data_IF_944531509414
#
_entry.id   IF_944531509414
#
_cell.length_a   1.000
_cell.length_b   1.000
_cell.length_c   1.000
_cell.angle_alpha   90.00
_cell.angle_beta   90.00
_cell.angle_gamma   90.00
#
_symmetry.space_group_name_H-M   'P 1'
#
loop_
_entity.id
_entity.type
_entity.pdbx_description
1 polymer ?
#
# COMPACT_ATOMS: atom_id res chain seq x y z
N UNK A 1 2.47 26.79 22.95
CA UNK A 1 2.00 25.74 22.10
C UNK A 1 3.38 24.69 22.38
N UNK A 2 2.77 23.36 22.48
CA UNK A 2 3.84 22.61 23.12
C UNK A 2 4.68 21.78 21.32
N UNK A 3 6.12 21.95 21.48
CA UNK A 3 7.02 21.53 20.67
C UNK A 3 6.30 20.19 20.39
N UNK A 4 6.25 19.71 21.32
CA UNK A 4 5.91 18.27 20.95
C UNK A 4 4.81 17.58 20.31
N UNK A 5 3.66 18.50 20.90
CA UNK A 5 2.65 18.23 19.79
C UNK A 5 2.63 18.43 18.44
N UNK A 6 3.40 19.42 17.96
CA UNK A 6 3.47 20.36 16.58
C UNK A 6 4.69 19.23 15.80
N UNK A 7 5.57 18.60 16.80
CA UNK A 7 6.48 17.65 15.73
C UNK A 7 5.19 16.36 15.69
N UNK A 8 5.18 15.40 16.22
CA UNK A 8 3.88 14.91 16.20
C UNK A 8 2.91 14.83 15.37
N UNK A 9 2.23 16.09 15.35
CA UNK A 9 1.12 16.18 13.89
C UNK A 9 2.04 16.52 12.69
N UNK A 10 3.20 16.81 12.83
CA UNK A 10 3.82 16.80 11.37
C UNK A 10 4.82 15.39 10.73
N UNK A 11 4.61 14.62 11.84
CA UNK A 11 5.12 13.46 11.44
C UNK A 11 4.27 12.44 10.98
N UNK A 12 3.09 12.64 11.41
CA UNK A 12 2.02 12.13 10.97
C UNK A 12 1.18 12.36 9.13
N UNK A 13 1.86 13.87 9.14
CA UNK A 13 1.51 14.52 7.58
C UNK A 13 2.97 14.07 6.90
N UNK A 14 3.98 13.69 7.27
CA UNK A 14 5.12 13.44 6.14
C UNK A 14 5.10 11.73 6.03
N UNK A 15 4.75 10.99 6.98
CA UNK A 15 4.62 9.61 6.48
C UNK A 15 3.47 8.39 6.69
N UNK A 16 2.89 8.46 7.70
CA UNK A 16 1.29 8.07 8.00
C UNK A 16 1.08 7.78 9.53
N UNK A 17 -0.08 7.64 9.27
CA UNK A 17 -0.83 7.88 10.74
C UNK A 17 -0.38 6.31 11.77
N UNK A 18 -0.59 5.26 11.00
CA UNK A 18 0.19 4.45 11.65
C UNK A 18 1.89 4.53 12.09
N UNK A 19 2.62 5.00 10.98
CA UNK A 19 3.46 5.08 11.11
C UNK A 19 4.03 6.10 12.44
N UNK A 20 3.32 7.56 12.61
CA UNK A 20 2.80 8.01 13.78
C UNK A 20 2.79 7.79 14.99
N UNK A 21 1.81 6.53 14.93
CA UNK A 21 1.30 5.74 16.14
C UNK A 21 2.42 5.10 16.44
N UNK A 22 2.59 4.30 16.09
CA UNK A 22 4.17 3.61 16.33
C UNK A 22 4.96 4.37 16.92
N UNK A 23 5.58 5.25 16.14
CA UNK A 23 6.68 5.86 16.83
C UNK A 23 6.37 6.95 18.03
N UNK A 24 5.23 7.54 18.36
CA UNK A 24 4.96 8.32 19.09
C UNK A 24 4.73 6.65 20.32
N UNK A 25 4.51 5.76 20.20
CA UNK A 25 4.35 4.80 21.27
C UNK A 25 5.62 4.55 21.93
N UNK A 26 6.56 3.92 20.76
CA UNK A 26 7.83 3.20 20.95
C UNK A 26 8.99 4.19 22.00
N UNK A 27 8.61 5.81 21.16
CA UNK A 27 9.66 6.67 21.90
C UNK A 27 8.95 7.75 23.35
N UNK A 28 7.24 7.07 23.84
CA UNK A 28 7.24 7.95 24.45
C UNK A 28 6.71 9.78 24.57
N UNK A 29 6.57 9.58 22.82
CA UNK A 29 6.48 10.71 22.86
C UNK A 29 5.27 11.74 23.28
N UNK A 30 5.05 12.32 24.66
CA UNK A 30 3.72 12.62 25.25
C UNK A 30 4.11 14.05 25.34
N UNK A 31 3.16 14.91 25.02
CA UNK A 31 2.89 16.12 25.55
C UNK A 31 3.37 16.80 26.71
N UNK A 32 4.31 17.88 26.77
CA UNK A 32 4.90 18.10 27.93
C UNK A 32 5.24 19.41 28.44
N UNK A 33 3.87 20.04 28.80
CA UNK A 33 3.84 21.95 28.76
C UNK A 33 5.31 22.32 29.35
N UNK A 34 5.67 22.92 28.99
CA UNK A 34 7.21 23.82 29.37
C UNK A 34 8.93 22.44 29.12
N UNK A 35 8.35 21.70 28.64
CA UNK A 35 9.60 20.96 28.37
C UNK A 35 9.56 20.90 26.96
N UNK A 36 11.41 21.28 26.16
CA UNK A 36 10.96 21.08 25.10
C UNK A 36 11.33 19.83 24.91
N UNK A 37 11.46 19.60 23.42
CA UNK A 37 11.73 18.35 22.85
C UNK A 37 12.87 18.79 22.66
N UNK A 38 13.92 16.84 23.06
CA UNK A 38 15.12 16.35 23.18
C UNK A 38 15.16 16.63 21.14
N UNK A 39 16.79 17.24 20.71
CA UNK A 39 16.70 16.97 19.30
C UNK A 39 17.17 15.59 19.27
N UNK A 40 18.11 14.82 19.93
CA UNK A 40 17.80 13.40 20.28
C UNK A 40 16.68 12.39 20.05
N UNK A 41 15.82 12.62 20.33
CA UNK A 41 14.45 12.05 20.16
C UNK A 41 13.92 12.34 18.89
N UNK A 42 13.79 13.74 18.56
CA UNK A 42 13.33 14.01 16.51
C UNK A 42 14.30 13.26 15.87
N UNK A 43 16.04 13.28 15.58
CA UNK A 43 16.19 12.11 15.34
C UNK A 43 16.19 11.13 15.15
N UNK A 44 16.07 10.23 16.24
CA UNK A 44 15.40 9.02 16.53
C UNK A 44 14.00 8.48 15.78
N UNK A 45 13.24 9.25 16.14
CA UNK A 45 11.79 9.69 15.55
C UNK A 45 11.46 9.34 13.94
N UNK A 46 12.69 10.37 13.67
CA UNK A 46 12.32 10.26 11.83
C UNK A 46 13.51 9.57 10.95
N UNK A 47 14.12 8.66 12.07
CA UNK A 47 14.86 7.77 11.22
C UNK A 47 13.92 6.55 11.53
N UNK A 48 13.17 6.17 12.23
CA UNK A 48 12.46 4.96 12.98
C UNK A 48 11.28 5.28 11.80
N UNK A 49 10.58 6.00 11.61
CA UNK A 49 9.60 6.69 10.75
C UNK A 49 10.08 6.36 8.89
N UNK A 50 11.31 6.30 8.65
CA UNK A 50 11.88 6.31 7.55
C UNK A 50 12.03 4.85 7.22
N UNK A 51 12.82 3.76 8.02
CA UNK A 51 12.78 2.54 8.47
C UNK A 51 10.88 2.14 8.08
N UNK A 52 10.25 1.94 8.75
CA UNK A 52 9.09 2.31 8.88
C UNK A 52 8.20 2.07 7.58
N UNK A 53 8.53 3.13 7.01
CA UNK A 53 8.06 3.51 5.15
C UNK A 53 8.58 2.37 4.59
N UNK A 54 9.96 2.35 4.81
CA UNK A 54 11.08 1.23 3.51
C UNK A 54 10.22 0.23 4.08
N UNK A 55 9.96 -0.19 4.64
CA UNK A 55 9.15 -1.73 4.98
C UNK A 55 7.97 -1.94 4.44
N UNK A 56 7.25 -0.87 4.93
CA UNK A 56 5.49 -0.61 4.12
C UNK A 56 5.80 -0.76 2.58
N UNK A 57 6.49 -0.34 1.94
CA UNK A 57 6.37 0.03 0.50
C UNK A 57 7.17 -1.13 0.15
N UNK A 58 7.82 -2.16 0.80
CA UNK A 58 8.42 -3.51 0.61
C UNK A 58 6.93 -4.54 0.76
N UNK A 59 6.26 -4.33 1.25
CA UNK A 59 5.17 -4.94 1.33
C UNK A 59 4.17 -4.52 0.54
N UNK A 60 4.14 -3.05 0.39
CA UNK A 60 2.79 -2.79 -1.15
C UNK A 60 3.51 -3.92 -2.14
N UNK A 61 4.99 -3.52 -3.00
CA UNK A 61 5.80 -4.26 -3.74
C UNK A 61 5.46 -5.60 -3.83
N UNK A 62 5.85 -6.31 -2.95
CA UNK A 62 5.28 -7.67 -2.81
C UNK A 62 4.02 -8.03 -2.96
N UNK A 63 2.95 -7.30 -2.81
CA UNK A 63 1.56 -7.40 -3.06
C UNK A 63 1.21 -7.40 -4.82
N UNK A 64 2.10 -5.77 -5.11
CA UNK A 64 2.02 -5.87 -6.35
C UNK A 64 2.82 -6.88 -7.34
N UNK A 65 3.68 -7.25 -7.16
CA UNK A 65 4.29 -9.00 -7.67
C UNK A 65 3.23 -10.03 -7.60
N UNK A 66 2.83 -9.89 -6.89
CA UNK A 66 1.92 -11.47 -6.09
C UNK A 66 0.45 -11.30 -7.21
N UNK A 67 -0.22 -10.12 -7.56
CA UNK A 67 -0.85 -9.74 -8.36
C UNK A 67 -1.00 -9.42 -9.54
N UNK A 68 0.34 -9.13 -10.27
CA UNK A 68 1.04 -9.18 -11.90
C UNK A 68 0.10 -9.99 -12.63
N UNK A 69 -0.77 -9.51 -13.27
CA UNK A 69 -0.97 -10.45 -14.56
C UNK A 69 0.32 -11.25 -15.62
N UNK A 70 1.09 -9.67 -15.96
CA UNK A 70 1.95 -9.99 -16.65
C UNK A 70 3.26 -10.56 -16.51
N UNK A 71 3.85 -10.94 -15.21
CA UNK A 71 4.21 -11.84 -14.61
C UNK A 71 4.07 -13.27 -14.11
N UNK A 72 2.71 -13.31 -14.26
CA UNK A 72 1.54 -14.78 -13.85
C UNK A 72 2.09 -15.11 -12.24
N UNK A 73 1.42 -13.54 -11.71
CA UNK A 73 1.91 -14.02 -10.26
C UNK A 73 0.61 -14.81 -9.66
N UNK A 74 1.33 -15.37 -8.49
CA UNK A 74 0.15 -16.74 -8.20
C UNK A 74 -0.92 -15.72 -7.49
N UNK A 75 -1.22 -14.66 -7.10
CA UNK A 75 -2.82 -14.35 -6.64
C UNK A 75 -3.48 -13.67 -8.10
N UNK A 76 -3.11 -13.54 -9.48
CA UNK A 76 -2.93 -13.31 -10.62
C UNK A 76 -3.69 -14.70 -11.33
N UNK A 77 -3.39 -15.92 -11.07
CA UNK A 77 -3.57 -16.98 -11.19
C UNK A 77 -4.52 -17.59 -10.80
N UNK A 78 -4.53 -17.68 -9.31
CA UNK A 78 -5.82 -17.76 -8.45
C UNK A 78 -7.03 -16.99 -8.87
N UNK A 79 -7.15 -15.80 -9.07
CA UNK A 79 -8.46 -14.80 -9.29
C UNK A 79 -8.64 -15.46 -11.12
N UNK A 80 -7.44 -15.73 -11.96
CA UNK A 80 -8.56 -16.21 -13.26
C UNK A 80 -8.86 -18.13 -12.93
N UNK A 81 -8.21 -18.56 -11.99
CA UNK A 81 -8.70 -19.99 -12.04
C UNK A 81 -10.25 -20.31 -10.90
N UNK A 82 -10.29 -19.22 -10.02
CA UNK A 82 -11.79 -18.73 -9.69
C UNK A 82 -12.59 -18.23 -10.92
N UNK A 83 -12.24 -17.43 -11.51
CA UNK A 83 -13.20 -16.90 -12.52
C UNK A 83 -13.15 -18.14 -14.08
N UNK A 84 -12.80 -19.15 -13.65
CA UNK A 84 -12.81 -20.10 -15.06
C UNK A 84 -12.76 -19.58 -15.88
N UNK A 85 -11.26 -18.60 -15.95
CA UNK A 85 -10.77 -18.42 -16.97
C UNK A 85 -9.17 -18.57 -17.46
N UNK A 86 -9.13 -19.33 -17.90
CA UNK A 86 -7.67 -19.74 -18.41
C UNK A 86 -6.71 -18.76 -18.55
N UNK A 87 -5.85 -18.75 -17.66
CA UNK A 87 -4.11 -17.16 -17.45
C UNK A 87 -3.58 -17.73 -19.08
N UNK A 88 -3.80 -18.23 -19.66
CA UNK A 88 -3.31 -17.98 -20.96
C UNK A 88 -4.23 -17.24 -22.02
N UNK A 89 -5.61 -17.48 -21.99
CA UNK A 89 -6.35 -16.58 -22.30
C UNK A 89 -6.55 -15.44 -22.13
N UNK A 90 -5.85 -15.01 -20.97
CA UNK A 90 -5.52 -13.12 -21.25
C UNK A 90 -4.32 -12.98 -21.91
N UNK A 91 -4.32 -12.51 -23.02
CA UNK A 91 -3.51 -11.99 -23.88
C UNK A 91 -2.30 -11.12 -23.18
N UNK A 92 -1.34 -10.61 -23.61
CA UNK A 92 -0.53 -10.40 -23.02
C UNK A 92 -0.37 -8.43 -22.90
N UNK A 93 -1.36 -8.21 -24.31
CA UNK A 93 -1.52 -6.89 -24.26
C UNK A 93 -2.71 -6.42 -23.01
N UNK A 94 -3.47 -7.45 -23.05
CA UNK A 94 -4.54 -7.35 -21.60
C UNK A 94 -4.01 -7.41 -20.33
N UNK A 95 -3.30 -8.75 -20.33
CA UNK A 95 -2.57 -8.44 -18.80
C UNK A 95 -1.29 -7.37 -18.62
N UNK A 96 -1.13 -6.51 -19.59
CA UNK A 96 0.09 -4.89 -18.96
C UNK A 96 -0.88 -3.79 -18.98
N UNK A 97 -2.26 -4.36 -19.30
CA UNK A 97 -2.96 -3.25 -19.19
C UNK A 97 -3.74 -3.52 -17.69
N UNK A 98 -3.97 -4.58 -17.69
CA UNK A 98 -4.75 -4.32 -15.94
C UNK A 98 -3.21 -4.52 -14.95
N UNK A 99 -1.90 -4.76 -15.13
CA UNK A 99 -1.26 -3.95 -14.52
C UNK A 99 -1.12 -2.62 -14.43
N UNK A 100 -1.39 -1.97 -15.83
CA UNK A 100 -1.54 -0.57 -15.43
C UNK A 100 -2.24 0.26 -14.23
N UNK A 101 -3.87 -0.50 -14.70
CA UNK A 101 -4.66 -0.30 -13.86
C UNK A 101 -4.64 -0.58 -12.11
N UNK A 102 -4.31 -1.87 -12.16
CA UNK A 102 -3.66 -2.18 -10.90
C UNK A 102 -2.96 -0.87 -10.35
N UNK A 103 -1.55 -0.60 -10.80
CA UNK A 103 -0.86 0.31 -10.46
C UNK A 103 -1.45 1.85 -10.07
N UNK A 104 -2.03 2.10 -11.50
CA UNK A 104 -3.25 3.03 -10.37
C UNK A 104 -4.24 3.27 -9.33
N UNK A 105 -4.45 2.25 -8.94
CA UNK A 105 -5.43 2.07 -7.50
C UNK A 105 -4.13 1.91 -6.34
N UNK A 106 -3.22 1.66 -6.57
CA UNK A 106 -1.97 1.42 -5.80
C UNK A 106 -1.71 2.59 -5.17
N UNK A 107 -1.54 3.54 -6.11
CA UNK A 107 -1.04 4.79 -6.02
C UNK A 107 -2.30 5.71 -5.59
N UNK A 108 -3.31 5.79 -5.95
CA UNK A 108 -4.65 6.09 -5.04
C UNK A 108 -4.69 5.75 -3.75
N UNK A 109 -4.50 4.30 -3.38
CA UNK A 109 -4.54 3.92 -1.91
C UNK A 109 -3.42 4.83 -1.18
N UNK A 110 -1.69 4.80 -2.03
CA UNK A 110 -1.21 5.52 -1.12
C UNK A 110 -1.07 6.78 -1.02
N UNK A 111 -2.11 7.84 -1.92
CA UNK A 111 -2.29 8.89 -1.66
C UNK A 111 -3.57 9.02 -0.45
N UNK A 112 -4.09 8.38 -0.31
CA UNK A 112 -5.26 8.02 0.58
C UNK A 112 -4.61 7.34 2.29
N UNK A 113 -3.19 7.36 1.82
CA UNK A 113 -2.57 6.66 3.00
C UNK A 113 -3.07 5.44 3.64
N UNK A 114 -3.19 4.24 2.61
CA UNK A 114 -4.27 3.35 2.77
C UNK A 114 -3.14 2.35 2.52
N UNK A 115 -1.61 2.72 2.58
CA UNK A 115 -0.09 1.64 2.44
C UNK A 115 -0.11 0.85 3.89
N UNK A 116 0.63 -0.29 3.73
CA UNK A 116 0.82 -1.07 2.46
C UNK A 116 -0.85 -1.62 2.09
N UNK A 117 -1.31 -1.53 0.73
CA UNK A 117 -2.49 -2.38 0.29
C UNK A 117 -2.64 -3.79 0.77
N UNK A 118 -3.57 -4.27 1.56
CA UNK A 118 -3.91 -5.45 1.94
C UNK A 118 -4.51 -6.70 0.44
N UNK A 119 -3.34 -7.47 0.37
CA UNK A 119 -3.77 -8.32 -0.33
C UNK A 119 -4.75 -8.96 -0.75
N UNK A 120 -6.29 -8.56 0.33
CA UNK A 120 -8.05 -9.38 -0.06
C UNK A 120 -8.34 -8.12 -0.75
N UNK A 121 -7.77 -6.65 -0.68
CA UNK A 121 -7.98 -5.86 -1.42
C UNK A 121 -7.79 -5.61 -2.76
N UNK A 122 -6.36 -5.91 -3.17
CA UNK A 122 -5.65 -6.18 -4.44
C UNK A 122 -6.25 -6.98 -5.21
N UNK A 123 -6.25 -8.08 -4.54
CA UNK A 123 -7.50 -9.61 -4.98
C UNK A 123 -8.52 -8.90 -5.46
N UNK A 124 -9.59 -8.37 -4.93
CA UNK A 124 -10.77 -7.91 -5.24
C UNK A 124 -10.87 -6.98 -6.56
N UNK A 125 -9.38 -5.72 -6.33
CA UNK A 125 -9.30 -5.05 -7.70
C UNK A 125 -9.32 -5.78 -8.91
N UNK A 126 -8.21 -6.57 -9.22
CA UNK A 126 -7.85 -7.83 -9.58
C UNK A 126 -9.42 -8.43 -10.68
N UNK A 127 -10.23 -9.19 -9.53
CA UNK A 127 -10.70 -9.59 -9.67
C UNK A 127 -12.03 -9.30 -10.68
N UNK A 128 -12.35 -7.57 -10.09
CA UNK A 128 -13.11 -6.96 -10.97
C UNK A 128 -12.62 -6.95 -12.28
N UNK A 129 -11.24 -6.48 -12.53
CA UNK A 129 -10.39 -6.44 -14.11
C UNK A 129 -10.91 -7.42 -14.81
N UNK A 130 -10.36 -8.65 -14.44
CA UNK A 130 -10.94 -10.03 -14.92
C UNK A 130 -12.29 -10.26 -15.10
N UNK A 131 -13.05 -10.21 -14.62
CA UNK A 131 -14.62 -9.95 -14.70
C UNK A 131 -15.05 -9.54 -16.04
N UNK A 132 -14.44 -8.13 -16.03
CA UNK A 132 -14.85 -7.04 -17.22
C UNK A 132 -14.19 -7.20 -18.21
N UNK A 133 -12.86 -8.46 -18.10
CA UNK A 133 -12.88 -8.62 -19.56
C UNK A 133 -13.52 -10.31 -19.98
N UNK A 134 -13.79 -10.74 -19.01
CA UNK A 134 -14.43 -12.04 -19.67
C UNK A 134 -15.86 -11.93 -20.26
N UNK A 135 -16.70 -10.87 -19.86
CA UNK A 135 -17.83 -9.97 -20.25
C UNK A 135 -17.32 -9.68 -21.73
N UNK A 136 -16.12 -9.34 -21.79
CA UNK A 136 -16.13 -8.96 -23.62
C UNK A 136 -15.53 -9.89 -24.45
N UNK A 137 -15.51 -10.92 -23.63
CA UNK A 137 -14.87 -11.93 -24.61
C UNK A 137 -16.17 -13.03 -24.76
N UNK A 138 -16.90 -13.35 -23.68
CA UNK A 138 -18.00 -14.04 -24.14
C UNK A 138 -19.39 -13.02 -23.67
N UNK A 139 -19.76 -11.81 -25.58
CA UNK A 139 -20.82 -11.34 -25.89
C UNK A 139 -22.16 -12.67 -26.23
N UNK A 140 -23.19 -12.31 -24.88
CA UNK A 140 -24.12 -13.24 -25.30
C UNK A 140 -24.68 -13.34 -26.75
#
# INVERSE_FOLDING_TARGET
MDTTSVFVASLGRAFSPGIQAAVVRELGLVPRPGESLESAAVLQAIAMAETSRKALEGVDFMTRLMFSAAIHGTGFTQVCVALGLPPEAVGAQQRTAIDARLQNRFDEAAQQGQTPVAPALARQWLQAELSALKLTLDPL
#
